data_IF_050660695069
#
_entry.id   IF_050660695069
#
_cell.length_a   1.000
_cell.length_b   1.000
_cell.length_c   1.000
_cell.angle_alpha   90.00
_cell.angle_beta   90.00
_cell.angle_gamma   90.00
#
_symmetry.space_group_name_H-M   'P 1'
#
loop_
_entity.id
_entity.type
_entity.pdbx_description
1 polymer ?
#
# COMPACT_ATOMS: atom_id res chain seq x y z
N UNK A 1 21.20 21.52 -9.21
CA UNK A 1 20.23 21.28 -10.27
C UNK A 1 19.02 20.83 -9.03
N UNK A 2 18.00 21.64 -8.90
CA UNK A 2 17.13 21.66 -7.80
C UNK A 2 15.79 20.81 -8.71
N UNK A 3 15.71 19.38 -7.60
CA UNK A 3 14.65 18.79 -7.87
C UNK A 3 13.48 19.42 -7.87
N UNK A 4 12.50 19.80 -8.60
CA UNK A 4 11.28 20.39 -7.90
C UNK A 4 10.33 18.94 -7.77
N UNK A 5 10.37 18.64 -6.00
CA UNK A 5 9.42 17.53 -5.97
C UNK A 5 8.18 17.92 -5.68
N UNK A 6 7.28 18.44 -7.20
CA UNK A 6 6.03 17.67 -7.24
C UNK A 6 5.57 16.84 -6.80
N UNK A 7 4.53 16.52 -6.45
CA UNK A 7 3.88 14.65 -6.05
C UNK A 7 4.43 13.98 -7.69
N UNK A 8 5.15 13.10 -7.25
CA UNK A 8 4.89 12.24 -8.85
C UNK A 8 4.05 11.17 -8.72
N UNK A 9 3.34 11.23 -10.42
CA UNK A 9 2.04 10.39 -10.15
C UNK A 9 2.84 9.04 -10.26
N UNK A 10 1.34 7.93 -9.80
CA UNK A 10 2.43 6.98 -9.29
C UNK A 10 2.12 5.61 -10.57
N UNK A 11 2.54 5.32 -11.19
CA UNK A 11 2.10 4.19 -12.42
C UNK A 11 1.83 2.94 -12.07
N UNK A 12 1.22 2.63 -10.83
CA UNK A 12 0.56 1.48 -10.28
C UNK A 12 0.50 1.56 -9.24
N UNK A 13 0.33 0.12 -8.31
CA UNK A 13 0.80 -0.73 -7.24
C UNK A 13 1.27 -2.08 -7.19
N UNK A 14 2.16 -2.70 -6.24
CA UNK A 14 2.48 -3.71 -6.17
C UNK A 14 2.04 -4.04 -4.39
N UNK A 15 2.12 -5.54 -4.73
CA UNK A 15 1.56 -5.93 -3.26
C UNK A 15 2.35 -7.01 -2.93
N UNK A 16 3.75 -6.93 -2.21
CA UNK A 16 4.47 -8.48 -1.85
C UNK A 16 3.49 -8.63 -0.90
N UNK A 17 3.95 -10.22 -1.03
CA UNK A 17 3.59 -11.38 -0.59
C UNK A 17 4.15 -11.75 1.41
N UNK A 18 5.60 -10.94 0.91
CA UNK A 18 6.61 -11.23 2.04
C UNK A 18 7.49 -9.63 2.36
N UNK A 19 8.54 -9.78 2.73
CA UNK A 19 9.50 -8.81 3.47
C UNK A 19 10.64 -8.87 2.70
N UNK A 20 10.74 -10.78 1.92
CA UNK A 20 12.18 -10.74 1.32
C UNK A 20 11.78 -10.40 -0.10
N UNK A 21 13.00 -9.60 -0.61
CA UNK A 21 12.97 -8.48 -1.43
C UNK A 21 13.51 -9.37 -2.80
N UNK A 22 14.54 -10.40 -2.29
CA UNK A 22 14.84 -10.65 -3.38
C UNK A 22 14.09 -12.25 -4.43
N UNK A 23 13.44 -12.21 -3.37
CA UNK A 23 11.73 -13.77 -3.75
C UNK A 23 10.69 -12.88 -4.81
N UNK A 24 10.38 -11.50 -4.04
CA UNK A 24 9.27 -10.77 -4.27
C UNK A 24 9.68 -9.90 -5.65
N UNK A 25 11.13 -9.57 -5.79
CA UNK A 25 11.45 -9.04 -7.19
C UNK A 25 11.33 -9.71 -8.53
N UNK A 26 12.21 -10.95 -7.75
CA UNK A 26 11.81 -12.20 -8.79
C UNK A 26 10.44 -12.38 -9.45
N UNK A 27 9.14 -12.76 -9.02
CA UNK A 27 8.21 -12.17 -8.73
C UNK A 27 7.63 -11.42 -9.88
N UNK A 28 7.97 -9.98 -9.34
CA UNK A 28 7.60 -9.41 -10.44
C UNK A 28 8.02 -9.66 -11.53
N UNK A 29 9.31 -9.42 -11.78
CA UNK A 29 10.23 -9.35 -13.10
C UNK A 29 9.38 -10.13 -13.80
N UNK A 30 8.96 -11.46 -13.30
CA UNK A 30 7.95 -12.59 -14.30
C UNK A 30 7.03 -12.44 -14.94
N UNK A 31 6.42 -11.31 -14.63
CA UNK A 31 4.84 -10.35 -14.35
C UNK A 31 5.70 -9.44 -15.37
N UNK A 32 6.71 -8.12 -15.37
CA UNK A 32 6.90 -7.05 -15.96
C UNK A 32 7.76 -7.23 -17.32
N UNK A 33 8.37 -8.13 -17.27
CA UNK A 33 9.66 -8.23 -18.24
C UNK A 33 8.66 -8.67 -19.28
N UNK A 34 8.17 -9.40 -19.37
CA UNK A 34 7.30 -9.33 -20.81
C UNK A 34 6.26 -8.11 -21.20
N UNK A 35 5.98 -7.53 -20.01
CA UNK A 35 5.05 -6.35 -20.34
C UNK A 35 5.61 -5.30 -20.80
N UNK A 36 6.31 -4.52 -20.01
CA UNK A 36 6.88 -3.77 -20.06
C UNK A 36 8.56 -3.42 -20.34
N UNK A 37 8.78 -4.71 -19.90
CA UNK A 37 10.45 -4.68 -20.95
C UNK A 37 11.54 -5.45 -19.45
N UNK A 38 12.54 -5.18 -19.57
CA UNK A 38 13.22 -5.87 -18.28
C UNK A 38 13.75 -5.37 -17.49
N UNK A 39 13.32 -5.38 -16.08
CA UNK A 39 13.86 -4.48 -14.81
C UNK A 39 15.55 -4.25 -14.64
N UNK A 40 16.06 -3.67 -14.90
CA UNK A 40 17.43 -3.57 -14.80
C UNK A 40 18.25 -2.66 -13.01
N UNK A 41 17.24 -1.80 -12.64
CA UNK A 41 17.13 -1.31 -11.30
C UNK A 41 16.12 -1.17 -10.66
N UNK A 42 16.32 -0.79 -9.12
CA UNK A 42 15.12 -0.71 -8.35
C UNK A 42 15.66 0.75 -7.42
N UNK A 43 14.96 1.34 -6.90
CA UNK A 43 15.18 2.46 -5.65
C UNK A 43 14.08 2.07 -4.60
N UNK A 44 14.34 1.78 -3.45
CA UNK A 44 13.12 1.27 -2.30
C UNK A 44 13.37 2.43 -1.48
N UNK A 45 12.68 2.94 -0.10
CA UNK A 45 12.90 3.27 1.21
C UNK A 45 13.51 2.12 1.91
N UNK A 46 14.48 1.94 2.91
CA UNK A 46 14.60 0.95 3.60
C UNK A 46 14.00 0.30 5.05
N UNK A 47 12.76 1.40 5.05
CA UNK A 47 12.08 0.93 6.53
C UNK A 47 11.52 -0.08 6.23
N UNK A 48 10.80 0.07 5.19
CA UNK A 48 9.91 -1.35 4.82
C UNK A 48 10.73 -2.80 4.34
N UNK A 49 11.99 -2.65 4.35
CA UNK A 49 12.91 -4.13 3.51
C UNK A 49 13.87 -4.58 4.71
N UNK A 50 14.17 -5.52 5.71
CA UNK A 50 14.96 -5.77 6.04
C UNK A 50 16.62 -6.26 5.57
N UNK A 51 16.09 -6.34 4.24
CA UNK A 51 17.11 -6.96 3.74
C UNK A 51 17.64 -6.61 2.34
N UNK A 52 18.70 -5.35 2.04
CA UNK A 52 18.74 -4.92 0.78
C UNK A 52 20.11 -4.98 0.39
N UNK A 53 20.53 -6.64 -0.74
CA UNK A 53 21.77 -6.57 -1.12
C UNK A 53 21.60 -5.83 -2.50
N UNK A 54 22.87 -5.61 -2.74
CA UNK A 54 23.00 -4.06 -3.51
C UNK A 54 23.03 -4.95 -5.03
N UNK A 55 22.78 -5.89 -5.32
CA UNK A 55 22.25 -6.38 -6.45
C UNK A 55 21.29 -8.10 -6.66
N UNK A 56 20.29 -8.26 -7.21
CA UNK A 56 19.37 -9.43 -7.12
C UNK A 56 19.83 -10.04 -8.49
N UNK A 57 19.58 -11.55 -8.38
CA UNK A 57 19.69 -11.67 -10.04
C UNK A 57 18.58 -12.33 -10.21
N UNK A 58 17.64 -12.26 -10.98
CA UNK A 58 16.59 -12.06 -11.16
C UNK A 58 16.28 -12.70 -13.02
N UNK A 59 15.66 -13.71 -12.91
CA UNK A 59 15.63 -14.08 -14.65
C UNK A 59 16.85 -13.98 -15.52
N UNK A 60 18.08 -14.61 -14.54
CA UNK A 60 18.92 -14.60 -15.24
C UNK A 60 19.94 -12.85 -15.82
N UNK A 61 19.56 -12.52 -15.28
CA UNK A 61 20.36 -10.98 -15.16
C UNK A 61 20.17 -10.29 -13.85
N UNK A 62 21.09 -9.06 -13.85
CA UNK A 62 21.35 -8.72 -12.35
C UNK A 62 20.50 -7.45 -12.12
N UNK A 63 19.63 -7.17 -10.99
CA UNK A 63 19.05 -6.10 -10.47
C UNK A 63 19.63 -5.31 -9.73
N UNK A 64 20.21 -3.69 -9.99
CA UNK A 64 20.68 -3.15 -9.30
C UNK A 64 19.72 -2.47 -8.38
N UNK A 65 19.99 -3.06 -6.88
CA UNK A 65 19.27 -1.86 -6.15
C UNK A 65 19.73 -0.45 -5.49
N UNK A 66 19.23 0.18 -5.26
CA UNK A 66 19.91 1.40 -4.43
C UNK A 66 18.58 1.58 -3.43
N UNK A 67 19.33 2.29 -2.62
CA UNK A 67 17.92 2.84 -1.09
C UNK A 67 18.23 4.30 -0.81
N UNK A 68 17.20 4.98 -0.40
CA UNK A 68 17.55 6.94 -0.18
C UNK A 68 16.29 7.02 0.71
N UNK A 69 16.84 7.46 1.90
CA UNK A 69 16.14 7.45 3.29
C UNK A 69 15.14 8.48 2.97
N UNK A 70 15.73 9.42 2.91
CA UNK A 70 15.07 10.78 2.61
C UNK A 70 14.12 11.59 1.02
N UNK A 71 14.79 11.04 -0.09
CA UNK A 71 14.20 11.82 -1.02
C UNK A 71 13.45 10.30 -1.72
N UNK A 72 12.83 9.36 -1.40
CA UNK A 72 11.70 8.50 -1.90
C UNK A 72 11.04 8.45 -0.80
N UNK A 73 9.35 8.32 -1.37
CA UNK A 73 8.25 8.05 -0.56
C UNK A 73 8.61 6.10 0.51
N UNK A 74 8.63 6.11 1.36
CA UNK A 74 8.49 5.39 2.29
C UNK A 74 7.94 4.03 1.70
N UNK A 75 6.53 4.35 1.25
CA UNK A 75 5.65 3.47 0.70
C UNK A 75 5.93 3.27 -1.16
N UNK A 76 6.70 4.02 -1.59
CA UNK A 76 7.67 3.88 -3.21
C UNK A 76 8.77 3.08 -3.33
N UNK A 77 8.54 2.48 -4.63
CA UNK A 77 8.85 1.72 -5.17
C UNK A 77 9.11 2.46 -6.25
N UNK A 78 10.71 2.52 -7.09
CA UNK A 78 10.96 3.40 -8.20
C UNK A 78 12.04 1.76 -9.32
N UNK A 79 10.97 1.58 -10.50
CA UNK A 79 11.67 0.52 -11.32
C UNK A 79 12.10 1.25 -12.31
N UNK A 80 13.45 0.88 -12.74
CA UNK A 80 13.83 1.41 -14.38
C UNK A 80 14.37 0.33 -15.28
N UNK A 81 13.94 0.37 -16.24
CA UNK A 81 14.17 -0.30 -17.54
C UNK A 81 14.98 0.41 -18.60
N UNK A 82 15.74 0.00 -19.03
CA UNK A 82 16.66 0.73 -20.10
C UNK A 82 15.87 0.90 -21.61
N UNK A 83 14.65 0.19 -21.67
CA UNK A 83 14.15 -0.24 -23.06
C UNK A 83 12.80 1.12 -22.70
N UNK A 84 12.32 0.78 -21.37
CA UNK A 84 10.67 1.34 -21.02
C UNK A 84 10.66 2.38 -20.14
N UNK A 85 12.15 2.78 -19.76
CA UNK A 85 12.07 4.06 -18.82
C UNK A 85 12.00 3.53 -17.29
N UNK A 86 10.72 4.35 -16.96
CA UNK A 86 10.61 4.60 -15.38
C UNK A 86 9.13 4.00 -15.11
N UNK A 87 8.82 3.68 -14.06
CA UNK A 87 7.76 2.94 -12.91
C UNK A 87 8.24 3.19 -11.67
N UNK A 88 6.90 4.48 -10.92
CA UNK A 88 7.00 4.41 -9.57
C UNK A 88 5.57 3.49 -9.24
N UNK A 89 5.96 2.50 -8.47
CA UNK A 89 4.90 2.21 -7.88
C UNK A 89 4.55 2.21 -6.25
N UNK A 90 3.19 2.45 -5.96
CA UNK A 90 2.84 2.49 -4.82
C UNK A 90 3.17 0.74 -3.76
N UNK A 91 3.99 0.59 -3.04
CA UNK A 91 4.23 -0.55 -2.21
C UNK A 91 3.38 -0.87 -1.11
N UNK A 92 2.44 -1.77 -0.98
CA UNK A 92 1.42 -1.91 -0.02
C UNK A 92 1.69 -3.33 0.60
N UNK A 93 1.84 -2.97 2.17
CA UNK A 93 2.12 -3.95 2.99
C UNK A 93 1.97 -5.68 3.22
N UNK A 94 2.40 -6.41 2.95
CA UNK A 94 1.94 -7.53 3.23
C UNK A 94 1.03 -8.02 4.13
N UNK A 95 0.84 -7.86 5.40
CA UNK A 95 0.17 -7.44 6.24
C UNK A 95 -1.05 -6.63 6.02
N UNK A 96 -1.21 -5.98 5.17
CA UNK A 96 -2.69 -5.18 4.86
C UNK A 96 -3.41 -6.36 4.16
N UNK A 97 -4.71 -6.13 5.05
CA UNK A 97 -6.01 -7.13 4.56
C UNK A 97 -6.09 -6.83 3.17
N UNK A 98 -6.75 -8.02 2.50
CA UNK A 98 -7.11 -7.70 0.96
C UNK A 98 -7.86 -7.09 0.42
N UNK A 99 -8.93 -6.48 1.13
CA UNK A 99 -9.75 -5.60 0.70
C UNK A 99 -9.29 -4.10 1.11
N UNK A 100 -8.74 -3.92 1.83
CA UNK A 100 -7.42 -2.64 1.93
C UNK A 100 -6.82 -2.82 0.69
N UNK A 101 -5.99 -3.68 0.20
CA UNK A 101 -4.86 -3.86 -1.01
C UNK A 101 -5.80 -3.40 -2.36
N UNK A 102 -6.76 -4.02 -2.17
CA UNK A 102 -7.58 -4.13 -3.89
C UNK A 102 -7.84 -2.60 -3.03
N UNK A 103 -8.21 -1.99 -2.54
CA UNK A 103 -8.71 -0.27 -3.11
C UNK A 103 -7.48 0.43 -3.21
N UNK A 104 -6.12 0.04 -2.75
CA UNK A 104 -4.97 1.02 -2.33
C UNK A 104 -4.53 0.33 -4.48
N UNK A 105 -4.45 -0.82 -4.47
CA UNK A 105 -4.39 -1.26 -5.85
C UNK A 105 -5.57 -0.37 -7.04
N UNK A 106 -6.18 -0.09 -6.98
CA UNK A 106 -7.29 0.63 -7.34
C UNK A 106 -7.06 1.85 -7.64
N UNK A 107 -6.98 2.78 -6.66
CA UNK A 107 -6.50 3.72 -6.37
C UNK A 107 -5.28 4.33 -6.70
N UNK A 108 -4.52 3.65 -6.93
CA UNK A 108 -2.87 3.70 -7.38
C UNK A 108 -2.82 3.88 -9.00
N UNK A 109 -3.56 3.00 -9.62
CA UNK A 109 -3.53 2.63 -11.07
C UNK A 109 -5.36 3.83 -11.78
N UNK A 110 -5.56 4.64 -10.41
CA UNK A 110 -6.42 5.56 -11.40
C UNK A 110 -6.00 6.89 -11.81
N UNK A 111 -6.33 6.81 -13.16
CA UNK A 111 -5.86 7.91 -13.70
C UNK A 111 -6.62 9.71 -13.32
N UNK A 112 -7.63 9.66 -12.97
CA UNK A 112 -8.63 10.73 -12.50
C UNK A 112 -8.66 11.16 -11.43
N UNK A 113 -7.59 10.95 -10.98
CA UNK A 113 -7.41 12.19 -9.33
C UNK A 113 -5.96 13.25 -9.76
N UNK A 114 -5.71 14.36 -9.15
CA UNK A 114 -4.75 14.87 -8.56
C UNK A 114 -3.58 14.01 -8.38
N UNK A 115 -2.25 14.09 -8.60
CA UNK A 115 -1.41 13.02 -8.34
C UNK A 115 -1.43 13.04 -6.73
N UNK A 116 -1.11 11.71 -6.55
CA UNK A 116 -1.32 11.27 -5.10
C UNK A 116 0.24 10.79 -4.54
N UNK A 117 0.66 11.09 -3.56
CA UNK A 117 1.61 9.73 -3.28
C UNK A 117 1.47 8.94 -2.28
N UNK A 118 2.55 7.64 -2.43
CA UNK A 118 1.97 6.35 -1.83
C UNK A 118 1.57 6.59 -0.55
N UNK A 119 2.59 7.57 0.28
CA UNK A 119 2.18 7.70 1.60
C UNK A 119 0.86 8.68 1.61
N UNK A 120 0.32 9.36 0.95
CA UNK A 120 -0.77 10.31 0.70
C UNK A 120 -2.00 8.81 0.76
N UNK A 121 -1.89 8.19 -0.07
CA UNK A 121 -2.89 7.20 -0.60
C UNK A 121 -2.66 6.07 0.80
N UNK A 122 -1.76 5.65 1.33
CA UNK A 122 -1.56 4.88 2.64
C UNK A 122 -2.46 4.85 3.46
N UNK A 123 -1.99 6.33 3.92
CA UNK A 123 -2.88 7.48 5.00
C UNK A 123 -4.11 7.70 4.50
N UNK A 124 -5.09 7.74 3.49
CA UNK A 124 -6.36 7.77 3.45
C UNK A 124 -6.73 6.53 3.84
N UNK A 125 -6.10 5.30 3.56
CA UNK A 125 -6.80 4.13 3.36
C UNK A 125 -6.62 3.82 4.90
N UNK A 126 -5.70 3.96 6.04
CA UNK A 126 -5.82 3.56 7.30
C UNK A 126 -6.81 4.71 7.77
N UNK A 127 -7.05 5.78 7.64
CA UNK A 127 -8.27 6.73 8.02
C UNK A 127 -9.53 6.13 7.91
N UNK A 128 -9.89 5.76 6.37
CA UNK A 128 -10.85 4.55 5.88
C UNK A 128 -11.47 3.25 6.96
N UNK A 129 -10.24 2.99 7.22
CA UNK A 129 -10.12 1.43 7.76
C UNK A 129 -10.50 1.93 9.46
N UNK A 130 -10.14 2.87 10.19
CA UNK A 130 -10.28 3.38 11.55
C UNK A 130 -11.98 3.84 11.44
N UNK A 131 -12.08 4.58 10.15
CA UNK A 131 -13.78 4.84 10.20
C UNK A 131 -14.54 3.98 10.26
N UNK A 132 -14.28 3.04 9.30
CA UNK A 132 -15.03 1.43 9.47
C UNK A 132 -14.95 0.85 10.59
N UNK A 133 -14.07 0.38 11.64
CA UNK A 133 -14.13 0.15 12.75
C UNK A 133 -15.01 0.76 13.91
N UNK A 134 -14.82 2.38 13.91
CA UNK A 134 -16.03 2.52 14.75
C UNK A 134 -16.94 2.55 14.66
N UNK A 135 -17.77 2.46 13.06
CA UNK A 135 -19.14 2.64 12.65
C UNK A 135 -19.27 1.18 13.43
N UNK A 136 -18.53 0.03 13.07
CA UNK A 136 -18.92 -0.90 13.51
C UNK A 136 -19.07 -1.35 15.05
N UNK A 137 -18.52 -0.79 15.80
CA UNK A 137 -18.35 -0.73 17.43
C UNK A 137 -19.79 -0.07 17.85
N UNK A 138 -20.16 0.94 16.80
CA UNK A 138 -21.19 1.51 17.35
C UNK A 138 -22.81 1.00 16.98
N UNK A 139 -22.23 0.11 16.21
CA UNK A 139 -23.56 -1.28 15.80
C UNK A 139 -24.05 -1.66 16.58
N UNK A 140 -22.64 -2.47 17.39
CA UNK A 140 -22.68 -3.49 18.49
C UNK A 140 -23.01 -3.17 19.93
N UNK A 141 -23.22 -1.50 20.03
CA UNK A 141 -23.25 -1.31 21.34
C UNK A 141 -24.91 -0.75 21.33
N UNK A 142 -26.29 -0.87 20.65
CA UNK A 142 -27.35 -0.38 20.42
C UNK A 142 -28.18 -1.43 20.44
N UNK A 143 -28.05 -2.69 20.96
CA UNK A 143 -28.88 -3.37 22.09
C UNK A 143 -28.78 -3.22 23.08
N UNK A 144 -29.72 -2.84 23.86
CA UNK A 144 -30.13 -3.16 25.40
C UNK A 144 -30.29 -1.99 26.20
N UNK A 145 -31.97 -1.52 25.79
CA UNK A 145 -32.77 -0.81 26.56
C UNK A 145 -33.92 -0.02 26.12
N UNK A 146 -34.72 -1.34 25.93
CA UNK A 146 -36.23 -0.92 25.81
C UNK A 146 -37.07 -1.89 26.15
N UNK A 147 -36.81 -2.26 27.25
CA UNK A 147 -37.85 -3.07 28.67
C UNK A 147 -38.41 -2.14 29.60
N UNK A 148 -39.52 -1.26 29.74
CA UNK A 148 -40.66 -2.10 29.57
C UNK A 148 -41.37 -1.44 30.97
N UNK A 149 -42.16 -0.88 31.16
CA UNK A 149 -42.89 -0.32 31.82
C UNK A 149 -43.62 -1.30 32.73
N UNK A 150 -44.02 -1.17 33.79
CA UNK A 150 -45.23 -1.56 34.67
C UNK A 150 -44.88 -2.88 36.03
N UNK A 151 -45.14 -2.59 36.83
CA UNK A 151 -46.08 -3.41 38.15
C UNK A 151 -45.83 -2.78 39.13
N UNK A 152 -47.12 -1.74 39.49
CA UNK A 152 -48.48 -2.33 40.40
C UNK A 152 -47.92 -1.66 41.83
N UNK A 153 -48.23 -0.87 42.85
CA UNK A 153 -48.38 -1.28 44.18
C UNK A 153 -50.27 -0.82 44.03
N UNK A 154 -50.74 -1.48 44.67
CA UNK A 154 -52.25 -1.75 45.10
C UNK A 154 -52.30 -1.34 46.00
N UNK A 155 -53.62 -0.90 46.67
CA UNK A 155 -54.27 -0.28 47.63
C UNK A 155 -54.55 -1.02 48.72
N UNK A 156 -55.37 -0.27 50.37
CA UNK A 156 -55.55 -0.93 50.89
C UNK A 156 -54.97 -0.76 52.18
N UNK A 157 -55.26 -0.26 53.68
CA UNK A 157 -56.70 -0.18 54.36
C UNK A 157 -56.12 1.33 55.50
#
# INVERSE_FOLDING_TARGET
>A
MSSSAGPTELDGAWWPRSRDLPSELSALADVLDPLWGRITRIAVDPRHWPTLPPRIVVNGHVVKVSWFTSELDPHGITLLSYTAGRWDLLVIPPETGASSAARLMAAASADTGPPTTATALMTAERARHARGARAVKGRSGGALSSHGRNQQRAAGT
#
